data_IF_002452436027
#
_entry.id   IF_002452436027
#
_cell.length_a   1.000
_cell.length_b   1.000
_cell.length_c   1.000
_cell.angle_alpha   90.00
_cell.angle_beta   90.00
_cell.angle_gamma   90.00
#
_symmetry.space_group_name_H-M   'P 1'
#
loop_
_entity.id
_entity.type
_entity.pdbx_description
1 polymer ?
#
# COMPACT_ATOMS: atom_id res chain seq x y z
N UNK A 1 -13.15 10.74 -11.76
CA UNK A 1 -11.61 11.29 -11.84
C UNK A 1 -11.04 11.64 -10.10
N UNK A 2 -10.20 10.55 -10.04
CA UNK A 2 -9.70 10.98 -8.66
C UNK A 2 -8.17 10.82 -8.92
N UNK A 3 -7.29 12.29 -9.22
CA UNK A 3 -6.04 12.33 -9.62
C UNK A 3 -5.14 12.62 -7.98
N UNK A 4 -4.71 11.63 -7.60
CA UNK A 4 -3.98 11.60 -6.44
C UNK A 4 -2.37 12.09 -6.54
N UNK A 5 -2.68 13.95 -6.61
CA UNK A 5 -1.44 14.19 -6.85
C UNK A 5 -1.09 14.94 -5.42
N UNK A 6 -0.36 14.00 -4.69
CA UNK A 6 0.33 14.37 -3.75
C UNK A 6 2.18 14.31 -3.88
N UNK A 7 1.96 14.87 -5.15
CA UNK A 7 4.29 15.24 -5.59
C UNK A 7 4.27 16.31 -4.67
N UNK A 8 4.42 16.44 -2.76
CA UNK A 8 4.67 17.12 -1.79
C UNK A 8 6.75 17.28 -2.79
N UNK A 9 6.16 18.65 -2.82
CA UNK A 9 8.14 19.44 -3.70
C UNK A 9 9.00 19.30 -2.84
N UNK A 10 8.63 18.51 -1.21
CA UNK A 10 9.89 18.51 -0.26
C UNK A 10 10.42 16.87 -0.88
N UNK A 11 9.61 15.92 -1.03
CA UNK A 11 10.26 14.98 -1.64
C UNK A 11 11.32 15.15 -2.66
N UNK A 12 11.41 15.74 -3.92
CA UNK A 12 12.03 15.94 -4.68
C UNK A 12 13.09 16.66 -4.80
N UNK A 13 13.16 17.70 -3.37
CA UNK A 13 14.53 18.60 -3.26
C UNK A 13 15.19 17.27 -2.32
N UNK A 14 14.75 16.38 -1.82
CA UNK A 14 15.57 15.34 -1.17
C UNK A 14 16.68 14.60 -1.91
N UNK A 15 15.52 14.08 -2.92
CA UNK A 15 16.18 13.13 -4.57
C UNK A 15 17.27 14.28 -5.47
N UNK A 16 17.55 15.42 -5.55
CA UNK A 16 17.95 16.06 -5.39
C UNK A 16 19.98 16.63 -4.81
N UNK A 17 19.37 16.23 -3.58
CA UNK A 17 20.81 15.89 -2.49
C UNK A 17 21.22 15.14 -2.15
N UNK A 18 21.10 13.63 -2.30
CA UNK A 18 21.77 12.56 -1.71
C UNK A 18 22.05 11.37 -2.73
N UNK A 19 22.85 11.56 -3.20
CA UNK A 19 23.74 10.40 -4.02
C UNK A 19 24.19 9.20 -2.88
N UNK A 20 23.17 8.67 -2.55
CA UNK A 20 23.66 7.61 -1.34
C UNK A 20 21.84 7.05 -1.35
N UNK A 21 22.29 5.64 -2.11
CA UNK A 21 21.27 4.53 -2.23
C UNK A 21 20.98 4.22 -0.64
N UNK A 22 20.27 4.99 -0.08
CA UNK A 22 19.04 4.33 1.11
C UNK A 22 18.45 4.33 0.79
N UNK A 23 17.68 3.14 1.00
CA UNK A 23 16.02 2.66 0.89
C UNK A 23 15.00 2.83 1.99
N UNK A 24 14.72 4.15 1.62
CA UNK A 24 13.41 5.20 2.07
C UNK A 24 12.50 4.25 2.35
N UNK A 25 12.22 3.77 3.81
CA UNK A 25 11.58 3.33 4.30
C UNK A 25 9.94 3.70 3.57
N UNK A 26 9.72 2.17 3.10
CA UNK A 26 8.76 2.68 2.02
C UNK A 26 7.28 3.20 3.18
N UNK A 27 7.16 4.97 2.81
CA UNK A 27 5.42 5.35 3.01
C UNK A 27 4.53 4.73 1.97
N UNK A 28 5.33 3.94 0.63
CA UNK A 28 4.77 3.65 -0.65
C UNK A 28 3.63 2.48 -0.10
N UNK A 29 4.35 1.68 1.08
CA UNK A 29 3.52 0.46 1.31
C UNK A 29 2.23 0.80 1.99
N UNK A 30 1.84 1.94 2.87
CA UNK A 30 0.22 2.57 3.06
C UNK A 30 -0.55 3.47 2.28
N UNK A 31 0.45 3.62 0.85
CA UNK A 31 -0.04 4.26 -0.15
C UNK A 31 -0.29 3.27 -1.06
N UNK A 32 0.16 2.11 -1.45
CA UNK A 32 -0.11 1.20 -2.10
C UNK A 32 -1.61 0.08 -1.50
N UNK A 33 -1.19 0.05 -0.27
CA UNK A 33 -2.87 -0.91 0.62
C UNK A 33 -3.76 0.15 0.27
N UNK A 34 -3.49 1.28 0.38
CA UNK A 34 -5.13 2.32 0.27
C UNK A 34 -6.12 1.91 -1.17
N UNK A 35 -5.06 2.19 -2.03
CA UNK A 35 -5.67 2.10 -3.59
C UNK A 35 -6.34 0.73 -3.90
N UNK A 36 -5.13 -0.27 -3.18
CA UNK A 36 -5.57 -1.55 -3.37
C UNK A 36 -6.82 -2.14 -2.52
N UNK A 37 -6.73 -1.65 -1.77
CA UNK A 37 -7.95 -1.96 -1.28
C UNK A 37 -9.59 -1.52 -1.06
N UNK A 38 -9.30 -0.19 -1.90
CA UNK A 38 -10.55 0.66 -2.50
C UNK A 38 -10.90 -0.14 -3.48
N UNK A 39 -10.11 -0.66 -4.61
CA UNK A 39 -10.20 -1.55 -5.54
C UNK A 39 -11.06 -3.02 -5.43
N UNK A 40 -10.40 -3.58 -4.28
CA UNK A 40 -11.22 -4.29 -3.42
C UNK A 40 -12.57 -4.27 -2.92
N UNK A 41 -12.64 -3.22 -2.14
CA UNK A 41 -14.49 -3.05 -2.24
C UNK A 41 -15.04 -3.14 -3.13
N UNK A 42 -14.39 -1.98 -4.15
CA UNK A 42 -15.41 -1.79 -5.16
C UNK A 42 -16.03 -2.77 -6.13
N UNK A 43 -14.74 -3.90 -5.81
CA UNK A 43 -15.30 -4.72 -6.20
C UNK A 43 -16.29 -5.81 -5.37
N UNK A 44 -16.95 -5.65 -3.83
CA UNK A 44 -17.45 -5.91 -3.55
C UNK A 44 -16.46 -7.64 -2.63
N UNK A 45 -15.48 -7.26 -2.79
CA UNK A 45 -14.98 -8.16 -1.63
C UNK A 45 -14.94 -8.13 -0.24
N UNK A 46 -15.02 -8.70 0.75
CA UNK A 46 -14.54 -8.96 2.01
C UNK A 46 -13.94 -9.81 2.65
N UNK A 47 -13.65 -10.79 2.29
CA UNK A 47 -12.82 -11.77 3.04
C UNK A 47 -11.31 -12.04 1.88
N UNK A 48 -10.68 -12.22 1.65
CA UNK A 48 -9.74 -12.85 1.00
C UNK A 48 -7.96 -13.46 1.52
N UNK A 49 -7.99 -14.89 0.61
CA UNK A 49 -6.34 -15.20 0.85
C UNK A 49 -5.41 -14.50 0.09
N UNK A 50 -4.04 -13.80 0.41
CA UNK A 50 -3.41 -13.60 -0.11
C UNK A 50 -2.47 -14.38 -0.56
N UNK A 51 -2.04 -14.33 -2.00
CA UNK A 51 -0.34 -14.41 -2.59
C UNK A 51 0.31 -13.86 -1.87
N UNK A 52 0.73 -14.21 -1.01
CA UNK A 52 1.97 -13.36 -0.49
C UNK A 52 2.90 -13.80 0.59
N UNK A 53 3.83 -13.31 1.35
CA UNK A 53 4.15 -13.67 2.52
C UNK A 53 3.68 -13.15 3.38
N UNK A 54 3.39 -13.87 4.86
CA UNK A 54 2.99 -13.83 5.81
C UNK A 54 3.09 -12.35 6.15
N UNK A 55 2.93 -11.10 6.32
CA UNK A 55 2.97 -9.97 7.05
C UNK A 55 1.50 -9.26 7.90
N UNK A 56 1.77 -8.90 9.14
CA UNK A 56 1.07 -7.76 9.64
C UNK A 56 0.16 -6.53 8.41
N UNK A 57 -0.65 -6.84 8.55
CA UNK A 57 -1.21 -5.43 7.71
C UNK A 57 -2.74 -4.68 8.47
N UNK A 58 -2.28 -3.46 9.44
CA UNK A 58 -3.44 -3.41 10.06
C UNK A 58 -4.13 -2.47 9.65
N UNK A 59 -4.19 -1.80 8.34
CA UNK A 59 -4.66 -1.24 7.57
C UNK A 59 -5.94 -1.62 6.80
N UNK A 60 -6.06 -3.04 7.03
CA UNK A 60 -7.06 -3.73 5.85
C UNK A 60 -8.24 -3.76 6.48
N UNK A 61 -8.35 -3.87 8.05
CA UNK A 61 -9.58 -3.69 9.03
C UNK A 61 -10.17 -2.58 8.86
N UNK A 62 -9.56 -1.48 8.46
CA UNK A 62 -10.01 0.08 8.43
C UNK A 62 -11.20 0.34 7.25
N UNK A 63 -10.61 -0.73 6.29
CA UNK A 63 -11.22 -1.16 5.08
C UNK A 63 -12.64 -1.92 4.66
N UNK A 64 -12.99 -2.62 6.21
CA UNK A 64 -13.38 -3.90 5.80
C UNK A 64 -13.38 -4.52 5.64
N UNK A 65 -12.05 -5.00 5.22
CA UNK A 65 -11.37 -6.37 4.28
C UNK A 65 -10.35 -7.44 5.43
N UNK A 66 -11.39 -8.29 5.70
CA UNK A 66 -10.44 -9.51 6.07
C UNK A 66 -9.29 -10.42 5.15
N UNK A 67 -8.62 -10.25 5.94
CA UNK A 67 -7.58 -11.56 5.08
C UNK A 67 -7.60 -12.85 6.04
N UNK A 68 -8.40 -14.04 5.53
CA UNK A 68 -8.37 -14.91 5.77
C UNK A 68 -7.30 -16.22 5.73
N UNK A 69 -6.45 -15.72 5.39
CA UNK A 69 -4.94 -16.59 4.90
C UNK A 69 -4.10 -16.06 3.95
N UNK A 70 -3.16 -17.18 3.66
CA UNK A 70 -2.15 -16.79 2.83
C UNK A 70 -2.16 -18.11 2.12
N UNK A 71 -2.07 -18.05 0.16
CA UNK A 71 -2.31 -18.90 -0.61
C UNK A 71 -0.62 -19.20 -0.37
N UNK A 72 0.19 -20.72 -0.03
CA UNK A 72 1.94 -21.11 -0.09
C UNK A 72 1.47 -22.08 -1.57
N UNK A 73 2.69 -21.33 -2.44
CA UNK A 73 2.88 -21.79 -3.70
C UNK A 73 3.76 -23.18 -3.57
#
# INVERSE_FOLDING_TARGET
IFINHNTNTSDLLGILKTENTTPLKSNNDLRNYGIGSQILIDLGVKKMKLLSTPRKMPSMIGFGLEITGYIEN
#
